data_IF_682870665121
#
_entry.id   IF_682870665121
#
_cell.length_a   1.000
_cell.length_b   1.000
_cell.length_c   1.000
_cell.angle_alpha   90.00
_cell.angle_beta   90.00
_cell.angle_gamma   90.00
#
_symmetry.space_group_name_H-M   'P 1'
#
loop_
_entity.id
_entity.type
_entity.pdbx_description
1 polymer ?
#
# COMPACT_ATOMS: atom_id res chain seq x y z
N UNK A 1 15.20 -2.53 8.90
CA UNK A 1 15.40 -1.47 9.86
C UNK A 1 16.25 -0.61 8.96
N UNK A 2 16.08 0.15 8.38
CA UNK A 2 16.69 1.77 8.35
C UNK A 2 17.73 2.24 9.47
N UNK A 3 19.03 1.98 10.37
CA UNK A 3 19.32 2.08 11.25
C UNK A 3 20.24 3.65 10.92
N UNK A 4 19.39 4.41 12.06
CA UNK A 4 19.65 5.86 11.94
C UNK A 4 20.92 6.40 12.46
N UNK A 5 22.42 5.47 12.31
CA UNK A 5 23.10 6.17 12.10
C UNK A 5 23.95 5.60 10.80
N UNK A 6 23.21 5.44 9.82
CA UNK A 6 23.59 5.33 8.17
C UNK A 6 23.71 6.67 7.82
N UNK A 7 24.75 7.23 6.38
CA UNK A 7 24.51 8.13 5.90
C UNK A 7 23.08 8.73 4.98
N UNK A 8 22.94 10.17 5.42
CA UNK A 8 21.55 10.20 4.92
C UNK A 8 20.79 9.31 3.24
N UNK A 9 22.20 9.68 1.96
CA UNK A 9 21.97 9.27 0.84
C UNK A 9 21.21 7.60 0.98
N UNK A 10 22.41 6.81 1.86
CA UNK A 10 21.75 5.36 2.07
C UNK A 10 19.97 5.21 2.68
N UNK A 11 20.20 6.09 3.84
CA UNK A 11 18.83 5.78 4.05
C UNK A 11 17.86 6.07 3.37
N UNK A 12 18.17 7.33 2.35
CA UNK A 12 17.26 7.30 1.16
C UNK A 12 16.77 6.53 -0.07
N UNK A 13 17.98 5.85 -0.12
CA UNK A 13 17.70 4.88 -1.09
C UNK A 13 17.30 3.67 -0.47
N UNK A 14 17.41 3.18 1.17
CA UNK A 14 16.19 2.62 1.19
C UNK A 14 15.07 2.61 1.41
N UNK A 15 14.86 3.66 1.76
CA UNK A 15 13.29 4.44 1.77
C UNK A 15 12.79 3.93 0.18
N UNK A 16 13.50 4.62 -1.11
CA UNK A 16 13.36 4.46 -2.35
C UNK A 16 12.69 3.03 -2.20
N UNK A 17 13.70 2.37 -2.13
CA UNK A 17 13.49 0.58 -2.25
C UNK A 17 12.75 0.03 -1.52
N UNK A 18 12.14 0.36 -0.73
CA UNK A 18 11.29 -0.08 0.43
C UNK A 18 9.23 0.50 0.07
N UNK A 19 9.85 1.20 -0.84
CA UNK A 19 8.48 2.09 -1.21
C UNK A 19 8.05 1.51 -2.08
N UNK A 20 8.92 1.23 -3.34
CA UNK A 20 8.87 0.27 -4.38
C UNK A 20 8.22 -0.61 -4.08
N UNK A 21 8.61 -1.60 -3.54
CA UNK A 21 8.53 -3.36 -2.84
C UNK A 21 7.06 -2.81 -2.14
N UNK A 22 6.70 -2.01 -1.56
CA UNK A 22 5.68 -1.20 -1.05
C UNK A 22 4.51 -0.63 -2.07
N UNK A 23 4.73 -0.91 -3.58
CA UNK A 23 4.06 -0.06 -4.13
C UNK A 23 2.78 -0.44 -4.54
N UNK A 24 1.54 -0.40 -5.00
CA UNK A 24 0.23 -1.20 -5.58
C UNK A 24 0.66 -1.88 -6.86
N UNK A 25 1.94 -1.32 -7.71
CA UNK A 25 1.88 -2.70 -8.91
C UNK A 25 2.97 -3.41 -8.49
N UNK A 26 3.94 -3.16 -7.64
CA UNK A 26 4.44 -4.45 -7.18
C UNK A 26 3.98 -5.72 -6.12
N UNK A 27 3.25 -4.98 -5.21
CA UNK A 27 2.31 -6.00 -4.22
C UNK A 27 1.09 -6.73 -4.82
N UNK A 28 0.78 -6.04 -6.57
CA UNK A 28 -0.14 -6.84 -6.70
C UNK A 28 0.77 -7.74 -7.96
N UNK A 29 1.57 -7.32 -8.48
CA UNK A 29 2.63 -8.60 -9.36
C UNK A 29 3.10 -9.63 -8.58
N UNK A 30 3.22 -9.53 -6.96
CA UNK A 30 3.79 -10.84 -6.19
C UNK A 30 2.69 -11.52 -5.56
N UNK A 31 1.05 -10.66 -5.01
CA UNK A 31 0.22 -11.07 -5.23
C UNK A 31 -0.19 -12.75 -6.39
N UNK A 32 -0.06 -12.50 -7.78
CA UNK A 32 -0.60 -12.71 -8.70
C UNK A 32 0.60 -14.15 -8.92
N UNK A 33 1.58 -13.88 -8.76
CA UNK A 33 2.81 -14.69 -8.50
C UNK A 33 3.19 -16.13 -8.74
N UNK A 34 1.73 -16.15 -7.19
CA UNK A 34 1.95 -17.61 -6.30
C UNK A 34 2.64 -17.23 -5.58
N UNK A 35 3.73 -16.57 -5.48
CA UNK A 35 4.87 -16.96 -4.21
C UNK A 35 4.34 -16.24 -3.14
N UNK A 36 3.22 -15.77 -2.72
CA UNK A 36 2.95 -15.40 -1.87
C UNK A 36 1.41 -16.01 -0.94
N UNK A 37 1.08 -16.38 0.33
CA UNK A 37 -0.04 -16.51 0.46
C UNK A 37 -1.39 -15.87 0.56
N UNK A 38 -1.92 -15.70 -0.10
CA UNK A 38 -2.88 -14.41 -0.23
C UNK A 38 -2.77 -12.69 -0.37
N UNK A 39 -3.67 -12.35 -0.12
CA UNK A 39 -4.24 -11.11 0.43
C UNK A 39 -3.58 -10.56 1.76
N UNK A 40 -3.05 -9.76 1.02
CA UNK A 40 -1.88 -8.25 2.22
C UNK A 40 -1.73 -7.37 2.06
N UNK A 41 -2.87 -6.35 1.56
CA UNK A 41 -3.57 -5.42 1.42
C UNK A 41 -5.19 -5.00 0.72
N UNK A 42 -5.61 -4.04 1.94
CA UNK A 42 -7.22 -4.30 1.62
C UNK A 42 -7.78 -3.72 -0.26
N UNK A 43 -6.95 -3.65 -0.53
CA UNK A 43 -7.13 -3.45 -2.52
C UNK A 43 -7.08 -4.55 -2.75
N UNK A 44 -6.80 -5.54 -2.49
CA UNK A 44 -5.91 -7.04 -2.77
C UNK A 44 -7.54 -7.48 -2.51
N UNK A 45 -8.46 -7.53 -1.63
CA UNK A 45 -10.26 -8.05 -1.65
C UNK A 45 -10.63 -7.42 -2.62
N UNK A 46 -10.65 -6.83 -4.00
CA UNK A 46 -11.33 -6.48 -4.72
C UNK A 46 -11.57 -7.47 -5.42
N UNK A 47 -13.10 -7.94 -5.32
CA UNK A 47 -13.91 -8.45 -6.57
C UNK A 47 -14.62 -8.49 -7.75
N UNK A 48 -14.16 -7.10 -8.33
CA UNK A 48 -14.10 -6.64 -9.61
C UNK A 48 -13.83 -7.05 -10.62
N UNK A 49 -14.91 -7.84 -11.61
CA UNK A 49 -14.64 -7.68 -13.20
C UNK A 49 -13.32 -7.53 -13.53
N UNK A 50 -12.55 -6.38 -13.24
CA UNK A 50 -10.87 -5.95 -13.39
C UNK A 50 -10.00 -6.96 -12.22
N UNK A 51 -10.35 -6.83 -11.76
CA UNK A 51 -9.54 -7.72 -10.23
C UNK A 51 -9.24 -9.15 -11.03
N UNK A 52 -10.87 -9.87 -11.05
CA UNK A 52 -11.22 -11.30 -11.62
C UNK A 52 -10.78 -11.62 -12.36
N UNK A 53 -10.34 -10.59 -13.61
CA UNK A 53 -10.29 -10.74 -15.35
C UNK A 53 -8.53 -10.90 -15.45
N UNK A 54 -7.57 -10.56 -14.30
CA UNK A 54 -6.18 -10.22 -13.49
C UNK A 54 -5.75 -11.29 -12.84
N UNK A 55 -6.66 -11.84 -12.11
CA UNK A 55 -6.39 -13.16 -11.78
C UNK A 55 -6.93 -14.35 -12.45
N UNK A 56 -7.66 -14.33 -13.64
CA UNK A 56 -7.54 -15.44 -14.69
C UNK A 56 -6.56 -15.43 -15.59
N UNK A 57 -6.07 -13.86 -15.92
CA UNK A 57 -4.69 -13.87 -16.39
C UNK A 57 -3.76 -15.06 -16.00
N UNK A 58 -3.62 -15.26 -15.08
CA UNK A 58 -2.89 -15.40 -14.04
C UNK A 58 -2.85 -17.07 -13.53
N UNK A 59 -3.95 -17.48 -14.39
CA UNK A 59 -3.99 -18.93 -14.38
C UNK A 59 -5.26 -19.84 -12.88
N UNK A 60 -5.96 -18.54 -12.42
CA UNK A 60 -7.08 -18.89 -10.75
C UNK A 60 -8.19 -18.95 -12.24
N UNK A 61 -9.04 -19.66 -10.80
CA UNK A 61 -10.04 -20.03 -11.29
C UNK A 61 -11.08 -18.82 -10.76
N UNK A 62 -12.02 -17.97 -11.71
CA UNK A 62 -12.60 -16.66 -10.79
C UNK A 62 -14.00 -17.08 -10.06
N UNK A 63 -14.33 -17.97 -9.74
CA UNK A 63 -15.11 -18.47 -8.82
C UNK A 63 -14.45 -19.05 -7.63
N UNK A 64 -13.75 -19.76 -7.53
CA UNK A 64 -12.69 -20.08 -6.71
C UNK A 64 -11.84 -18.81 -5.98
N UNK A 65 -11.50 -17.91 -6.83
CA UNK A 65 -10.68 -16.83 -6.47
C UNK A 65 -11.51 -15.54 -5.39
N UNK A 66 -12.96 -15.63 -6.34
CA UNK A 66 -13.95 -14.47 -5.46
C UNK A 66 -14.36 -14.85 -4.30
N UNK A 67 -14.37 -16.49 -3.69
CA UNK A 67 -15.06 -17.17 -2.52
C UNK A 67 -13.78 -17.30 -1.92
N UNK A 68 -13.07 -17.14 -2.06
CA UNK A 68 -11.37 -16.94 -1.22
C UNK A 68 -11.38 -15.50 -0.65
N UNK A 69 -11.13 -14.69 -1.59
CA UNK A 69 -11.20 -13.21 -1.80
C UNK A 69 -12.33 -12.60 -0.59
N UNK A 70 -13.81 -13.31 -0.52
CA UNK A 70 -14.71 -12.81 0.36
C UNK A 70 -14.47 -13.56 1.44
N UNK A 71 -14.02 -14.56 1.86
CA UNK A 71 -13.63 -15.16 2.94
C UNK A 71 -12.88 -14.62 3.72
N UNK A 72 -11.32 -14.53 2.97
CA UNK A 72 -10.31 -13.95 3.91
C UNK A 72 -10.98 -12.21 4.16
N UNK A 73 -11.41 -11.17 3.69
CA UNK A 73 -11.85 -10.21 4.20
C UNK A 73 -12.78 -10.21 5.04
N UNK A 74 -13.63 -11.14 5.12
CA UNK A 74 -14.66 -11.51 6.36
C UNK A 74 -13.87 -11.87 7.34
N UNK A 75 -13.16 -12.61 7.46
CA UNK A 75 -11.81 -13.44 8.59
C UNK A 75 -11.03 -12.08 8.73
N UNK A 76 -10.55 -11.42 8.03
CA UNK A 76 -9.73 -9.92 8.38
C UNK A 76 -10.37 -8.67 9.29
N UNK A 77 -12.07 -9.17 8.87
CA UNK A 77 -12.87 -7.57 9.59
C UNK A 77 -13.55 -8.49 10.84
N UNK A 78 -13.46 -10.14 10.97
CA UNK A 78 -13.85 -10.56 11.92
C UNK A 78 -13.46 -9.37 13.51
N UNK A 79 -14.01 -9.59 14.96
CA UNK A 79 -13.90 -9.42 15.76
C UNK A 79 -13.33 -10.10 16.64
N UNK A 80 -12.94 -11.11 16.23
CA UNK A 80 -12.32 -12.51 16.44
C UNK A 80 -11.07 -12.41 15.77
N UNK A 81 -10.64 -12.04 14.73
CA UNK A 81 -9.72 -11.94 14.57
C UNK A 81 -8.42 -12.01 15.53
N UNK A 82 -7.36 -12.90 15.89
CA UNK A 82 -6.35 -12.80 16.32
C UNK A 82 -5.05 -12.90 15.62
N UNK A 83 -4.49 -10.94 15.29
CA UNK A 83 -3.15 -10.96 14.33
C UNK A 83 -2.42 -11.81 15.10
N UNK A 84 -0.88 -12.18 13.91
CA UNK A 84 0.03 -12.37 15.18
C UNK A 84 0.62 -11.38 16.28
N UNK A 85 0.78 -12.39 17.33
CA UNK A 85 1.39 -11.81 18.88
C UNK A 85 2.78 -11.02 18.50
N UNK A 86 2.53 -9.87 18.04
CA UNK A 86 3.82 -8.88 18.15
C UNK A 86 4.86 -8.56 19.71
N UNK A 87 4.84 -9.41 20.27
CA UNK A 87 5.29 -9.57 21.44
C UNK A 87 6.63 -10.28 21.58
N UNK A 88 7.66 -9.66 22.25
CA UNK A 88 9.07 -9.89 22.63
C UNK A 88 9.19 -11.67 22.88
N UNK A 89 9.57 -11.88 22.50
CA UNK A 89 9.76 -13.57 22.51
C UNK A 89 8.78 -14.58 21.54
N UNK A 90 8.37 -13.53 20.24
CA UNK A 90 7.08 -14.30 19.60
C UNK A 90 7.49 -15.44 19.22
N UNK A 91 8.41 -15.92 18.59
CA UNK A 91 8.94 -16.99 17.79
C UNK A 91 9.02 -18.65 19.13
N UNK A 92 9.30 -18.58 20.59
CA UNK A 92 8.70 -19.16 21.22
C UNK A 92 7.61 -19.33 21.89
N UNK A 93 6.64 -17.93 21.42
CA UNK A 93 5.51 -18.66 21.74
C UNK A 93 4.76 -19.49 20.56
N UNK A 94 5.14 -19.08 19.93
CA UNK A 94 4.55 -19.55 18.11
C UNK A 94 5.33 -20.94 18.01
N UNK A 95 6.53 -21.15 18.89
CA UNK A 95 7.21 -22.81 19.10
C UNK A 95 6.31 -23.74 20.28
N UNK A 96 5.51 -22.99 21.45
CA UNK A 96 5.09 -23.65 22.25
C UNK A 96 3.39 -24.48 21.79
N UNK A 97 2.97 -23.20 21.08
CA UNK A 97 1.63 -23.27 20.42
C UNK A 97 1.84 -24.96 19.28
N UNK A 98 3.20 -24.26 18.73
CA UNK A 98 3.09 -25.70 17.46
C UNK A 98 3.31 -26.70 18.16
N UNK A 99 3.94 -26.92 19.43
CA UNK A 99 4.17 -28.32 20.03
C UNK A 99 3.02 -28.73 21.05
N UNK A 100 1.94 -27.89 21.25
CA UNK A 100 1.13 -28.13 22.07
C UNK A 100 0.09 -28.73 20.67
N UNK A 101 -0.42 -27.73 19.69
CA UNK A 101 -1.17 -28.28 18.51
C UNK A 101 -0.54 -29.98 18.31
N UNK A 102 0.18 -30.33 18.14
CA UNK A 102 0.93 -31.26 18.17
C UNK A 102 0.40 -32.64 18.51
N UNK A 103 0.72 -32.13 19.99
CA UNK A 103 0.31 -33.05 21.31
C UNK A 103 -0.73 -33.03 20.83
N UNK A 104 -2.09 -32.47 20.52
CA UNK A 104 -3.71 -32.52 20.30
C UNK A 104 -3.60 -34.05 19.38
N UNK A 105 -2.51 -33.64 18.20
CA UNK A 105 -2.65 -34.54 17.12
C UNK A 105 -2.24 -36.06 17.46
N UNK A 106 -1.62 -36.05 18.73
CA UNK A 106 -0.71 -37.35 19.09
C UNK A 106 -1.66 -37.72 19.85
N UNK A 107 -2.94 -37.30 20.52
CA UNK A 107 -4.36 -38.13 21.35
C UNK A 107 -3.78 -37.56 22.63
N UNK A 108 -3.03 -36.39 23.16
CA UNK A 108 -3.05 -35.94 24.35
C UNK A 108 -4.22 -35.16 24.70
N UNK A 109 -4.60 -35.48 26.39
CA UNK A 109 -5.84 -34.68 26.75
C UNK A 109 -6.13 -33.42 26.26
N UNK A 110 -7.03 -32.96 26.22
CA UNK A 110 -7.33 -31.45 25.78
C UNK A 110 -6.78 -30.49 26.75
N UNK A 111 -6.65 -30.88 28.02
CA UNK A 111 -6.67 -30.23 29.57
C UNK A 111 -5.35 -30.41 29.84
N UNK A 112 -5.12 -31.28 29.71
CA UNK A 112 -3.16 -31.61 29.57
C UNK A 112 -3.05 -30.43 29.00
N UNK A 113 -3.05 -30.90 27.49
CA UNK A 113 -2.63 -30.10 26.74
C UNK A 113 -2.64 -28.07 26.82
N UNK A 114 -3.52 -27.53 26.83
CA UNK A 114 -3.73 -26.46 27.76
C UNK A 114 -2.86 -26.09 29.21
N UNK A 115 -2.99 -26.90 30.16
CA UNK A 115 -2.44 -26.60 31.42
C UNK A 115 -0.88 -26.50 30.91
N UNK A 116 -0.08 -27.04 29.96
CA UNK A 116 1.41 -27.63 29.33
C UNK A 116 1.73 -26.09 28.85
N UNK A 117 0.44 -25.38 27.73
CA UNK A 117 0.66 -24.60 27.15
C UNK A 117 1.03 -22.90 27.87
N UNK A 118 0.13 -23.39 29.17
CA UNK A 118 -0.26 -22.16 29.92
C UNK A 118 1.39 -22.01 30.80
N UNK A 119 1.62 -22.96 30.93
CA UNK A 119 2.96 -23.16 32.00
C UNK A 119 4.09 -22.62 30.64
N UNK A 120 3.92 -22.93 29.61
CA UNK A 120 5.28 -22.55 28.95
C UNK A 120 5.04 -21.25 28.45
N UNK A 121 4.16 -20.40 28.17
CA UNK A 121 3.35 -18.99 28.12
C UNK A 121 4.07 -18.24 28.91
N UNK A 122 3.90 -19.01 30.64
CA UNK A 122 4.28 -18.35 31.89
C UNK A 122 5.92 -18.32 32.19
N UNK A 123 6.10 -18.87 31.71
CA UNK A 123 7.47 -19.34 31.34
C UNK A 123 8.18 -18.64 30.52
N UNK A 124 7.89 -18.20 29.44
CA UNK A 124 8.25 -17.77 28.20
C UNK A 124 8.37 -15.95 28.91
N UNK A 125 7.26 -15.31 29.15
CA UNK A 125 6.81 -14.48 30.00
C UNK A 125 8.38 -14.27 31.10
N UNK A 126 8.31 -14.91 32.13
CA UNK A 126 9.19 -14.42 33.39
C UNK A 126 10.88 -15.02 32.67
N UNK A 127 10.92 -15.52 31.35
CA UNK A 127 12.34 -15.10 30.56
C UNK A 127 12.20 -14.03 29.67
N UNK A 128 11.46 -12.90 29.59
CA UNK A 128 11.25 -11.86 28.64
C UNK A 128 10.99 -10.62 29.94
N UNK A 129 10.83 -10.72 31.28
CA UNK A 129 10.27 -10.03 32.04
C UNK A 129 8.97 -10.02 32.26
N UNK A 130 8.68 -9.18 33.74
CA UNK A 130 7.04 -9.45 33.96
C UNK A 130 6.09 -8.79 33.19
N UNK A 131 4.82 -9.19 33.02
CA UNK A 131 3.76 -9.01 32.23
C UNK A 131 3.67 -7.09 32.36
N UNK A 132 3.81 -6.35 33.49
CA UNK A 132 3.98 -5.07 32.98
C UNK A 132 5.20 -4.29 32.76
N UNK A 133 6.23 -5.29 32.13
CA UNK A 133 6.96 -4.52 31.69
C UNK A 133 6.99 -4.77 30.12
N UNK A 134 6.49 -6.15 29.53
CA UNK A 134 5.99 -6.38 28.53
C UNK A 134 4.76 -5.66 27.82
N UNK A 135 3.95 -5.34 28.97
CA UNK A 135 2.61 -4.20 28.42
C UNK A 135 2.82 -2.94 28.13
N UNK A 136 3.85 -2.27 28.82
CA UNK A 136 4.70 -0.88 28.62
C UNK A 136 5.38 -0.95 27.30
N UNK A 137 6.10 -1.79 27.11
CA UNK A 137 7.15 -1.59 26.02
C UNK A 137 6.49 -2.07 24.93
N UNK A 138 5.37 -3.17 24.69
CA UNK A 138 3.85 -2.90 24.03
C UNK A 138 3.36 -1.55 23.40
N UNK A 139 2.89 -1.02 24.57
CA UNK A 139 2.17 0.19 24.27
C UNK A 139 3.55 1.44 23.79
N UNK A 140 4.20 1.42 24.33
CA UNK A 140 5.25 2.27 23.87
C UNK A 140 5.60 1.77 22.33
N UNK A 141 5.67 0.24 21.96
CA UNK A 141 5.79 0.11 20.58
C UNK A 141 4.79 0.81 19.75
N UNK A 142 3.63 0.51 20.13
CA UNK A 142 2.13 1.30 19.35
C UNK A 142 2.27 2.81 19.17
N UNK A 143 2.79 3.49 20.11
CA UNK A 143 2.65 4.59 20.26
C UNK A 143 1.55 5.21 21.29
N UNK A 144 1.26 4.45 22.14
CA UNK A 144 0.43 5.13 23.45
C UNK A 144 0.86 5.05 24.12
N UNK A 145 2.02 4.86 24.69
CA UNK A 145 3.00 5.00 26.18
C UNK A 145 3.64 6.63 25.50
N UNK A 146 3.13 7.58 26.06
CA UNK A 146 3.02 9.24 25.57
C UNK A 146 4.32 9.46 24.83
N UNK A 147 4.07 9.95 23.56
CA UNK A 147 5.08 10.47 22.99
C UNK A 147 6.25 11.11 23.87
N UNK A 148 7.70 10.04 23.92
CA UNK A 148 8.87 10.50 23.73
C UNK A 148 9.09 11.87 23.15
N UNK A 149 8.86 13.17 23.36
CA UNK A 149 9.23 14.33 22.63
C UNK A 149 10.08 13.74 21.23
N UNK A 150 9.58 13.81 19.97
CA UNK A 150 10.53 13.54 19.42
C UNK A 150 11.56 14.13 19.15
N UNK A 151 13.51 13.91 18.77
CA UNK A 151 14.09 14.78 19.07
C UNK A 151 14.03 16.34 18.42
N UNK A 152 14.06 17.31 18.79
CA UNK A 152 13.21 18.75 18.02
C UNK A 152 14.10 18.33 16.23
N UNK A 153 13.37 18.82 15.26
CA UNK A 153 13.28 18.67 13.90
C UNK A 153 14.66 19.39 14.02
N UNK A 154 16.04 19.14 13.15
CA UNK A 154 17.22 19.85 13.00
C UNK A 154 16.65 20.93 11.98
N UNK A 155 16.49 21.45 12.50
CA UNK A 155 16.17 23.32 11.52
C UNK A 155 17.93 23.49 10.97
N UNK A 156 17.32 22.49 9.78
CA UNK A 156 18.62 22.49 8.82
C UNK A 156 17.94 22.53 7.62
N UNK A 157 17.37 23.67 7.15
CA UNK A 157 16.32 24.35 6.23
C UNK A 157 17.16 25.32 6.26
N UNK A 158 18.82 25.60 5.31
CA UNK A 158 19.60 26.48 5.46
C UNK A 158 18.44 27.43 4.25
N UNK A 159 18.35 29.16 4.70
CA UNK A 159 17.84 29.82 3.60
C UNK A 159 18.12 29.78 2.40
N UNK A 160 18.80 29.18 1.94
CA UNK A 160 19.57 29.29 0.56
C UNK A 160 18.49 28.18 -0.32
N UNK A 161 17.60 26.65 0.24
CA UNK A 161 16.52 26.21 -0.33
C UNK A 161 15.30 26.73 -0.24
N UNK A 162 15.05 27.24 0.53
CA UNK A 162 13.70 28.24 0.11
C UNK A 162 13.69 29.60 -0.78
N UNK A 163 15.23 29.81 -1.11
CA UNK A 163 15.14 31.05 -2.11
C UNK A 163 15.07 30.62 -3.22
N UNK A 164 15.91 29.16 -3.59
CA UNK A 164 15.84 28.57 -4.92
C UNK A 164 14.04 27.76 -5.13
N UNK A 165 13.74 27.22 -4.04
CA UNK A 165 12.31 26.93 -4.34
C UNK A 165 11.31 27.88 -4.82
N UNK A 166 11.18 29.16 -4.26
CA UNK A 166 10.53 30.06 -4.48
C UNK A 166 10.82 30.88 -5.76
N UNK A 167 12.02 30.89 -6.38
CA UNK A 167 12.67 31.36 -7.53
C UNK A 167 11.91 30.50 -8.38
N UNK A 168 12.09 28.66 -8.64
CA UNK A 168 11.32 27.88 -9.36
C UNK A 168 10.03 28.32 -9.65
N UNK A 169 9.23 27.99 -8.20
CA UNK A 169 7.47 28.58 -8.46
C UNK A 169 7.34 29.47 -8.76
N UNK A 170 7.99 31.01 -8.42
CA UNK A 170 7.98 32.42 -9.16
C UNK A 170 7.80 32.01 -10.52
N UNK A 171 8.93 31.25 -11.55
CA UNK A 171 9.56 31.04 -12.77
C UNK A 171 8.24 30.26 -13.35
N UNK A 172 7.72 29.21 -12.64
CA UNK A 172 6.87 29.20 -13.72
C UNK A 172 5.34 29.27 -13.96
N UNK A 173 4.84 29.99 -12.40
CA UNK A 173 3.99 31.17 -12.57
C UNK A 173 3.54 31.83 -13.18
N UNK A 174 5.24 32.52 -13.61
CA UNK A 174 5.11 33.64 -15.01
C UNK A 174 5.33 33.17 -16.41
N UNK A 175 6.07 31.71 -16.51
CA UNK A 175 5.87 31.36 -17.61
C UNK A 175 4.07 30.67 -18.24
N UNK A 176 3.63 30.26 -16.89
CA UNK A 176 2.24 29.84 -17.68
C UNK A 176 1.77 31.22 -17.30
N UNK A 177 1.46 32.04 -16.83
CA UNK A 177 0.92 33.66 -17.06
C UNK A 177 1.14 33.96 -18.76
N UNK A 178 2.49 34.37 -19.13
CA UNK A 178 2.60 34.45 -20.57
C UNK A 178 2.15 33.74 -21.39
N UNK A 179 2.31 32.43 -21.42
CA UNK A 179 0.95 31.15 -22.05
C UNK A 179 -0.35 31.71 -22.09
N UNK A 180 -0.88 32.22 -21.06
CA UNK A 180 -2.23 31.74 -21.10
C UNK A 180 -2.28 33.71 -21.70
N UNK A 181 -1.96 34.02 -21.71
CA UNK A 181 -2.33 35.66 -22.17
C UNK A 181 -1.63 35.68 -23.32
N UNK A 182 -1.04 35.05 -23.92
CA UNK A 182 -0.37 34.66 -25.48
C UNK A 182 -2.01 33.63 -25.87
N UNK A 183 -2.30 32.70 -25.28
CA UNK A 183 -3.52 31.92 -25.88
C UNK A 183 -4.77 33.06 -26.13
N UNK A 184 -4.89 33.79 -25.22
CA UNK A 184 -6.08 34.65 -24.91
C UNK A 184 -5.77 35.57 -26.23
N UNK A 185 -4.71 36.47 -26.52
CA UNK A 185 -4.65 37.35 -27.92
C UNK A 185 -4.83 36.16 -29.00
N UNK A 186 -4.06 35.01 -29.25
CA UNK A 186 -4.15 34.79 -30.17
C UNK A 186 -5.51 33.56 -30.70
N UNK A 187 -6.34 33.74 -29.34
CA UNK A 187 -7.74 33.54 -29.74
C UNK A 187 -8.66 34.43 -29.95
N UNK A 188 -8.37 36.16 -29.40
CA UNK A 188 -9.13 37.07 -29.78
C UNK A 188 -8.62 37.63 -31.49
N UNK A 189 -7.72 36.62 -31.84
CA UNK A 189 -7.11 37.31 -33.21
C UNK A 189 -7.39 35.79 -34.19
N UNK A 190 -8.13 34.65 -34.01
CA UNK A 190 -8.52 33.50 -34.56
C UNK A 190 -7.63 32.83 -35.46
N UNK A 191 -6.23 32.69 -34.71
CA UNK A 191 -4.92 32.09 -34.45
C UNK A 191 -3.83 30.88 -33.77
N UNK A 192 -3.79 30.12 -34.33
CA UNK A 192 -2.79 29.03 -33.53
C UNK A 192 -1.83 29.62 -32.53
N UNK A 193 -1.59 28.98 -31.71
CA UNK A 193 -0.36 28.69 -30.75
C UNK A 193 1.37 29.59 -31.60
N UNK A 194 0.79 28.36 -32.78
CA UNK A 194 2.34 28.58 -33.74
C UNK A 194 1.83 29.92 -35.03
N UNK A 195 0.89 30.90 -34.37
CA UNK A 195 0.54 31.87 -35.99
C UNK A 195 0.07 31.80 -36.94
N UNK A 196 -0.56 30.87 -37.56
CA UNK A 196 -1.25 30.22 -38.56
C UNK A 196 -2.95 30.43 -37.94
N UNK A 197 -3.60 30.63 -39.38
CA UNK A 197 -4.68 31.29 -39.55
C UNK A 197 -5.85 29.72 -38.97
N UNK A 198 -6.71 29.67 -38.35
CA UNK A 198 -8.00 28.52 -37.95
C UNK A 198 -8.62 28.73 -39.03
N UNK A 199 -8.66 27.04 -39.94
CA UNK A 199 -9.62 26.92 -40.77
C UNK A 199 -10.80 27.11 -39.79
N UNK A 200 -12.31 27.41 -40.61
CA UNK A 200 -13.60 27.09 -39.43
C UNK A 200 -14.26 25.90 -39.19
N UNK A 201 -14.43 25.36 -38.20
CA UNK A 201 -15.04 24.15 -38.09
C UNK A 201 -16.20 24.11 -38.82
N UNK A 202 -16.41 22.66 -39.10
CA UNK A 202 -17.79 21.46 -39.14
C UNK A 202 -18.98 22.45 -38.50
N UNK A 203 -19.59 22.77 -38.98
CA UNK A 203 -21.21 23.06 -38.92
C UNK A 203 -21.95 22.30 -39.22
N UNK A 204 -23.22 21.92 -38.75
CA UNK A 204 -24.03 20.61 -38.90
C UNK A 204 -24.50 19.97 -40.42
N UNK A 205 -24.39 21.77 -40.89
CA UNK A 205 -24.74 21.65 -42.31
C UNK A 205 -23.73 21.09 -43.57
N UNK A 206 -22.60 20.03 -42.93
CA UNK A 206 -21.56 19.71 -43.81
C UNK A 206 -21.05 18.21 -43.63
N UNK A 207 -22.09 17.71 -42.80
CA UNK A 207 -22.09 16.12 -42.60
C UNK A 207 -23.13 15.25 -43.72
N UNK A 208 -22.16 14.79 -44.92
CA UNK A 208 -22.63 13.81 -45.92
C UNK A 208 -22.80 12.54 -45.10
N UNK A 209 -23.96 11.78 -44.86
CA UNK A 209 -24.25 10.61 -44.01
C UNK A 209 -24.24 9.60 -45.04
N UNK A 210 -22.99 8.68 -45.57
CA UNK A 210 -23.43 7.63 -46.59
C UNK A 210 -23.74 6.76 -45.59
N UNK A 211 -24.86 5.78 -46.23
CA UNK A 211 -25.14 4.97 -45.84
C UNK A 211 -24.88 3.62 -46.83
N UNK A 212 -24.18 2.49 -46.33
CA UNK A 212 -24.10 1.39 -47.63
C UNK A 212 -24.73 0.23 -47.13
N UNK A 213 -26.08 0.23 -47.93
CA UNK A 213 -26.61 -1.19 -48.17
C UNK A 213 -26.16 -2.15 -48.80
N UNK A 214 -25.74 -3.04 -48.33
CA UNK A 214 -25.15 -4.71 -48.78
C UNK A 214 -26.28 -5.05 -49.29
N UNK A 215 -26.77 -5.60 -50.55
CA UNK A 215 -27.90 -6.65 -50.97
C UNK A 215 -27.03 -7.59 -50.86
N UNK A 216 -28.08 -8.94 -50.33
CA UNK A 216 -27.76 -10.30 -50.52
C UNK A 216 -27.56 -10.92 -51.95
N UNK A 217 -26.58 -11.56 -52.18
CA UNK A 217 -26.54 -12.60 -53.47
C UNK A 217 -26.51 -13.91 -52.53
#
# INVERSE_FOLDING_TARGET
MVNALHDPAFKQSTYELFSFLASPSWSRHELLSGLLMGPFRYSHFDVSNASLAEWGAAGYIEEDVKEFLLASFEMMNSPNVAMDLRIQRGPEYLAALGRSVSSVFTGTDLADVQARLEADFKAILAGSGLLAKVLEVFRDGLGFGGQKALPPPRSGFDGEVLSIVLGVVLSVVMVLAVVLAAYFVLRRRNRSLLGQPRVPQPCDETTLAVSWHTVMA
#
